data_IF_592125043326
#
_entry.id   IF_592125043326
#
_cell.length_a   1.000
_cell.length_b   1.000
_cell.length_c   1.000
_cell.angle_alpha   90.00
_cell.angle_beta   90.00
_cell.angle_gamma   90.00
#
_symmetry.space_group_name_H-M   'P 1'
#
loop_
_entity.id
_entity.type
_entity.pdbx_description
1 polymer ?
#
# COMPACT_ATOMS: atom_id res chain seq x y z
N UNK A 1 4.95 -7.74 -16.54
CA UNK A 1 6.42 -7.44 -15.83
C UNK A 1 7.51 -8.47 -16.49
N UNK A 2 7.50 -9.83 -16.12
CA UNK A 2 8.61 -10.60 -16.65
C UNK A 2 8.95 -10.05 -18.06
N UNK A 3 7.98 -10.12 -19.42
CA UNK A 3 8.34 -9.42 -20.35
C UNK A 3 9.45 -7.98 -20.28
N UNK A 4 8.90 -7.09 -19.71
CA UNK A 4 9.35 -5.48 -19.18
C UNK A 4 10.59 -6.24 -19.05
N UNK A 5 10.96 -6.68 -17.81
CA UNK A 5 12.18 -6.56 -17.40
C UNK A 5 13.46 -7.60 -18.53
N UNK A 6 12.70 -8.49 -19.20
CA UNK A 6 13.85 -9.28 -20.09
C UNK A 6 14.37 -8.10 -21.31
N UNK A 7 12.98 -7.40 -21.52
CA UNK A 7 13.35 -6.51 -22.80
C UNK A 7 14.18 -5.11 -22.13
N UNK A 8 14.03 -4.43 -20.70
CA UNK A 8 14.84 -3.54 -20.37
C UNK A 8 15.03 -3.72 -18.70
N UNK A 9 16.29 -4.45 -18.35
CA UNK A 9 16.75 -5.13 -17.42
C UNK A 9 16.79 -4.25 -16.17
N UNK A 10 17.13 -2.61 -16.69
CA UNK A 10 17.75 -1.70 -15.56
C UNK A 10 15.82 -1.09 -15.42
N UNK A 11 14.76 -1.60 -15.45
CA UNK A 11 13.30 -0.82 -15.33
C UNK A 11 13.24 -1.48 -14.18
N UNK A 12 12.80 -0.83 -12.64
CA UNK A 12 12.06 -0.88 -11.73
C UNK A 12 10.97 -1.49 -11.79
N UNK A 13 10.78 -2.31 -11.41
CA UNK A 13 9.08 -2.76 -11.31
C UNK A 13 8.51 -2.93 -10.41
N UNK A 14 7.06 -2.17 -9.78
CA UNK A 14 6.35 -2.72 -8.52
C UNK A 14 4.85 -2.77 -8.77
N UNK A 15 4.95 -4.10 -8.08
CA UNK A 15 3.11 -4.47 -8.12
C UNK A 15 2.21 -3.82 -6.91
N UNK A 16 0.85 -3.14 -6.99
CA UNK A 16 0.42 -3.04 -6.15
C UNK A 16 -0.92 -4.15 -6.37
N UNK A 17 -1.95 -4.00 -5.11
CA UNK A 17 -2.72 -5.82 -4.69
C UNK A 17 -3.63 -4.76 -4.27
N UNK A 18 -4.13 -3.68 -4.51
CA UNK A 18 -5.79 -3.15 -3.65
C UNK A 18 -6.45 -4.13 -4.14
N UNK A 19 -6.95 -4.30 -3.17
CA UNK A 19 -8.77 -4.95 -2.94
C UNK A 19 -9.60 -3.95 -2.80
N UNK A 20 -10.64 -4.14 -3.67
CA UNK A 20 -12.08 -3.12 -3.66
C UNK A 20 -12.26 -2.90 -2.33
N UNK A 21 -13.02 -1.36 -2.47
CA UNK A 21 -13.41 -0.69 -0.86
C UNK A 21 -13.90 -0.03 -1.43
N UNK A 22 -15.65 0.31 -0.51
CA UNK A 22 -16.15 1.93 -0.79
C UNK A 22 -15.88 2.76 -1.43
N UNK A 23 -16.53 3.54 -2.20
CA UNK A 23 -16.41 4.99 -2.65
C UNK A 23 -17.40 5.48 -2.60
N UNK A 24 -16.87 6.68 -2.28
CA UNK A 24 -18.21 7.92 -1.81
C UNK A 24 -19.50 8.03 -2.55
N UNK A 25 -19.72 7.56 -3.81
CA UNK A 25 -20.84 7.37 -4.79
C UNK A 25 -21.51 6.18 -5.12
N UNK A 26 -20.87 4.92 -4.05
CA UNK A 26 -21.15 3.61 -3.99
C UNK A 26 -20.68 2.66 -2.87
N UNK A 27 -21.29 2.45 -2.24
CA UNK A 27 -21.15 1.81 -0.62
C UNK A 27 -21.07 0.21 -0.70
N UNK A 28 -22.01 -0.30 -1.96
CA UNK A 28 -21.83 -1.46 -2.37
C UNK A 28 -21.16 -2.34 -2.99
N UNK A 29 -19.72 -1.43 -3.30
CA UNK A 29 -18.56 -2.50 -3.91
C UNK A 29 -17.60 -2.44 -2.68
N UNK A 30 -17.14 -4.31 -2.74
CA UNK A 30 -16.48 -4.70 -2.10
C UNK A 30 -15.30 -5.44 -2.11
N UNK A 31 -14.95 -6.23 -1.63
CA UNK A 31 -13.43 -7.07 -1.93
C UNK A 31 -14.27 -8.32 -2.82
N UNK A 32 -15.73 -8.75 -3.26
CA UNK A 32 -15.74 -9.82 -3.55
C UNK A 32 -15.51 -11.22 -2.98
N UNK A 33 -15.30 -12.01 -3.94
CA UNK A 33 -14.61 -13.44 -2.69
C UNK A 33 -13.01 -13.03 -2.56
N UNK A 34 -12.00 -11.33 -2.56
CA UNK A 34 -11.21 -11.93 -2.49
C UNK A 34 -10.70 -11.11 -1.09
N UNK A 35 -10.52 -12.58 0.21
CA UNK A 35 -10.57 -12.03 1.39
C UNK A 35 -9.02 -12.30 1.59
N UNK A 36 -8.69 -12.15 2.94
CA UNK A 36 -7.23 -11.63 3.10
C UNK A 36 -6.21 -12.61 2.57
N UNK A 37 -7.03 -14.01 3.25
CA UNK A 37 -6.27 -15.36 2.75
C UNK A 37 -5.84 -15.21 1.13
N UNK A 38 -6.71 -15.06 0.46
CA UNK A 38 -6.52 -14.60 -1.01
C UNK A 38 -5.49 -13.82 -1.38
N UNK A 39 -5.70 -12.62 -0.76
CA UNK A 39 -4.67 -11.23 -1.03
C UNK A 39 -2.87 -11.84 -0.53
N UNK A 40 -3.02 -12.48 0.26
CA UNK A 40 -1.51 -13.19 1.01
C UNK A 40 -1.10 -14.21 -0.16
N UNK A 41 -1.86 -14.84 -0.43
CA UNK A 41 -1.71 -15.51 -1.41
C UNK A 41 -1.14 -14.97 -3.08
N UNK A 42 -1.53 -14.19 -3.53
CA UNK A 42 -1.55 -13.34 -4.81
C UNK A 42 -0.51 -12.52 -4.26
N UNK A 43 0.10 -11.94 -3.46
CA UNK A 43 1.46 -10.96 -2.83
C UNK A 43 2.81 -12.29 -2.68
N UNK A 44 2.00 -13.39 -2.21
CA UNK A 44 3.43 -13.98 -2.05
C UNK A 44 4.16 -15.08 -3.31
N UNK A 45 2.59 -14.99 -4.32
CA UNK A 45 3.32 -15.62 -5.78
C UNK A 45 3.90 -14.40 -6.27
N UNK A 46 3.35 -13.38 -6.22
CA UNK A 46 4.36 -12.48 -6.91
C UNK A 46 5.70 -12.05 -6.12
N UNK A 47 6.12 -12.36 -4.94
CA UNK A 47 7.63 -11.84 -4.28
C UNK A 47 8.19 -13.33 -4.74
N UNK A 48 7.47 -14.37 -4.80
CA UNK A 48 8.46 -15.52 -5.27
C UNK A 48 8.45 -15.52 -6.95
N UNK A 49 7.45 -14.91 -7.88
CA UNK A 49 7.65 -14.87 -8.94
C UNK A 49 8.50 -14.05 -9.87
N UNK A 50 8.77 -12.71 -9.06
CA UNK A 50 9.49 -11.64 -9.24
C UNK A 50 10.26 -10.97 -7.80
N UNK A 51 10.93 -11.43 -7.26
CA UNK A 51 11.70 -11.54 -6.25
C UNK A 51 12.77 -9.72 -5.97
N UNK A 52 12.74 -9.30 -7.22
CA UNK A 52 13.13 -7.81 -7.03
C UNK A 52 12.14 -6.62 -7.22
N UNK A 53 10.86 -7.25 -7.27
CA UNK A 53 10.09 -5.84 -7.55
C UNK A 53 9.77 -5.69 -6.17
N UNK A 54 9.03 -4.21 -6.20
CA UNK A 54 9.02 -3.29 -5.39
C UNK A 54 7.21 -4.55 -4.88
N UNK A 55 6.63 -3.89 -3.93
CA UNK A 55 5.64 -4.50 -3.49
C UNK A 55 4.73 -3.29 -2.12
N UNK A 56 3.96 -2.83 -3.20
CA UNK A 56 3.34 -1.56 -1.98
C UNK A 56 2.14 -2.25 -0.97
N UNK A 57 1.80 -2.04 -0.32
CA UNK A 57 0.66 -1.94 0.48
C UNK A 57 0.21 -0.31 0.74
N UNK A 58 -1.19 -0.05 0.43
CA UNK A 58 -1.98 0.88 0.52
C UNK A 58 -2.85 1.03 1.88
N UNK A 59 -3.31 1.66 2.34
CA UNK A 59 -4.44 2.16 3.85
C UNK A 59 -5.67 1.55 3.16
N UNK A 60 -6.05 0.98 2.17
CA UNK A 60 -6.91 0.53 1.74
C UNK A 60 -7.28 -1.36 2.34
N UNK A 61 -6.19 -1.89 3.09
CA UNK A 61 -6.29 -2.32 3.79
C UNK A 61 -5.82 -2.33 5.86
N UNK A 62 -6.16 -3.27 6.43
CA UNK A 62 -6.43 -2.99 7.82
C UNK A 62 -5.16 -2.92 8.29
N UNK A 63 -4.56 -2.02 9.62
CA UNK A 63 -3.51 -2.56 10.42
C UNK A 63 -2.97 -3.89 10.31
N UNK A 64 -3.54 -5.02 11.19
CA UNK A 64 -3.45 -6.00 11.19
C UNK A 64 -3.13 -6.95 10.07
N UNK A 65 -3.75 -6.53 8.80
CA UNK A 65 -3.42 -7.24 7.59
C UNK A 65 -1.95 -6.63 6.97
N UNK A 66 -1.68 -5.20 7.04
CA UNK A 66 -0.45 -4.40 6.46
C UNK A 66 0.84 -5.23 7.61
N UNK A 67 0.66 -5.09 8.65
CA UNK A 67 1.92 -5.63 9.53
C UNK A 67 2.20 -6.76 9.17
N UNK A 68 1.30 -7.95 8.68
CA UNK A 68 1.68 -9.09 8.40
C UNK A 68 2.20 -9.23 6.99
N UNK A 69 1.72 -8.21 6.23
CA UNK A 69 2.32 -8.26 4.67
C UNK A 69 3.61 -7.85 4.48
N UNK A 70 3.89 -7.00 5.66
CA UNK A 70 5.13 -6.18 5.52
C UNK A 70 6.76 -7.52 5.98
N UNK A 71 6.08 -8.25 6.65
CA UNK A 71 7.04 -9.43 7.40
C UNK A 71 7.40 -10.86 6.52
N UNK A 72 6.13 -10.63 5.54
CA UNK A 72 6.54 -11.72 4.42
C UNK A 72 6.52 -11.47 2.84
N UNK A 73 6.05 -10.16 2.47
CA UNK A 73 6.03 -9.79 1.26
C UNK A 73 6.14 -8.51 1.00
N UNK A 74 5.56 -7.44 1.25
CA UNK A 74 5.56 -6.14 1.10
C UNK A 74 6.56 -5.48 1.34
N UNK A 75 7.26 -4.52 0.29
CA UNK A 75 8.81 -3.62 0.84
C UNK A 75 8.34 -2.36 0.61
N UNK A 76 7.05 -1.62 0.46
CA UNK A 76 6.44 -0.33 0.49
C UNK A 76 5.34 -0.45 1.18
N UNK A 77 4.92 0.57 1.92
CA UNK A 77 3.59 0.65 2.82
C UNK A 77 3.25 2.34 2.74
N UNK A 78 2.23 2.93 2.92
CA UNK A 78 1.75 4.42 2.98
C UNK A 78 1.40 4.88 3.96
N UNK A 79 1.34 5.78 4.69
CA UNK A 79 1.02 6.27 6.01
C UNK A 79 0.76 7.63 6.08
N UNK A 80 -0.04 8.46 7.06
CA UNK A 80 -0.66 9.38 6.75
C UNK A 80 -1.56 9.68 5.50
N UNK A 81 -2.20 8.73 4.98
CA UNK A 81 -2.91 8.96 3.56
C UNK A 81 -3.98 9.69 3.63
N UNK A 82 -3.38 10.93 3.07
CA UNK A 82 -4.93 11.30 3.01
C UNK A 82 -5.86 10.94 1.15
N UNK A 83 -7.09 10.87 0.78
CA UNK A 83 -7.49 10.52 -0.32
C UNK A 83 -8.38 11.09 -0.35
N UNK A 84 -8.48 12.56 -0.43
CA UNK A 84 -9.62 13.76 -0.73
C UNK A 84 -8.07 14.53 -1.37
N UNK A 85 -9.16 15.60 -2.22
CA UNK A 85 -8.59 16.48 -2.75
C UNK A 85 -8.68 17.79 -1.74
N UNK A 86 -7.14 18.28 -1.66
CA UNK A 86 -7.02 19.37 -0.92
C UNK A 86 -7.16 18.84 0.52
N UNK A 87 -7.23 17.84 1.22
CA UNK A 87 -7.07 17.06 2.47
C UNK A 87 -5.68 17.90 3.58
N UNK A 88 -4.56 17.89 2.76
CA UNK A 88 -3.71 18.09 3.18
C UNK A 88 -3.74 20.04 3.62
N UNK A 89 -4.62 21.00 3.46
CA UNK A 89 -4.99 22.52 3.39
C UNK A 89 -6.20 22.18 4.14
N UNK A 90 -5.75 22.85 5.43
CA UNK A 90 -6.51 23.60 6.41
C UNK A 90 -7.50 23.84 6.28
N UNK A 91 -7.25 25.67 5.10
CA UNK A 91 -7.74 26.51 4.64
C UNK A 91 -8.82 26.79 2.80
N UNK A 92 -8.88 25.13 2.52
CA UNK A 92 -10.26 24.99 1.27
C UNK A 92 -11.12 24.60 2.14
N UNK A 93 -12.31 24.98 1.75
CA UNK A 93 -13.48 25.32 1.64
C UNK A 93 -14.30 23.89 0.72
N UNK A 94 -13.52 23.98 -0.21
CA UNK A 94 -13.79 22.76 -1.08
C UNK A 94 -13.15 21.68 -0.75
N UNK A 95 -12.86 20.71 0.05
CA UNK A 95 -12.51 19.49 0.38
C UNK A 95 -13.14 18.13 -1.16
N UNK A 96 -12.75 17.77 -1.95
CA UNK A 96 -13.03 17.12 -2.44
C UNK A 96 -13.23 15.81 -2.23
N UNK A 97 -14.27 14.86 -3.16
CA UNK A 97 -14.44 13.92 -2.44
C UNK A 97 -13.09 12.41 -2.21
N UNK A 98 -13.06 11.66 -1.05
CA UNK A 98 -12.15 10.50 -1.20
C UNK A 98 -12.56 9.83 -2.12
N UNK A 99 -11.48 9.28 -2.77
CA UNK A 99 -11.17 7.94 -3.82
C UNK A 99 -12.01 6.90 -3.34
N UNK A 100 -11.48 6.02 -2.06
CA UNK A 100 -11.90 5.81 -1.04
C UNK A 100 -11.79 5.47 0.32
N UNK A 101 -12.59 4.69 0.85
CA UNK A 101 -12.84 4.34 2.45
C UNK A 101 -11.15 3.90 3.17
N UNK A 102 -10.09 4.68 3.85
CA UNK A 102 -9.46 4.45 4.07
C UNK A 102 -9.82 3.17 5.76
N UNK A 103 -8.59 1.94 5.80
CA UNK A 103 -9.13 1.25 6.82
C UNK A 103 -7.75 0.92 7.71
N UNK A 104 -6.84 1.75 7.26
CA UNK A 104 -5.84 2.23 8.25
C UNK A 104 -5.68 3.41 8.39
N UNK A 105 -5.98 4.50 9.70
CA UNK A 105 -6.03 5.49 9.95
C UNK A 105 -4.74 5.75 10.95
N UNK A 106 -3.75 5.09 11.01
CA UNK A 106 -2.48 5.28 11.56
C UNK A 106 -1.91 6.14 10.94
N UNK A 107 -1.50 7.43 11.95
CA UNK A 107 -0.65 8.74 11.64
C UNK A 107 1.14 8.08 11.05
N UNK A 108 1.60 9.04 10.23
CA UNK A 108 3.61 8.34 9.90
C UNK A 108 3.94 8.00 11.36
N UNK A 109 4.02 8.41 12.29
CA UNK A 109 4.79 7.57 13.24
C UNK A 109 4.26 7.25 13.97
N UNK A 110 3.10 6.92 13.95
CA UNK A 110 2.49 5.29 14.59
C UNK A 110 2.41 4.18 13.54
N UNK A 111 2.77 4.31 12.58
CA UNK A 111 3.36 3.11 11.75
C UNK A 111 4.98 3.17 11.50
N UNK A 112 5.64 4.25 11.67
CA UNK A 112 7.15 3.91 11.84
C UNK A 112 7.28 3.15 12.91
N UNK A 113 6.59 3.86 13.93
CA UNK A 113 6.86 3.16 15.61
C UNK A 113 6.37 1.32 15.19
N UNK A 114 5.40 1.27 15.07
CA UNK A 114 4.91 -0.21 14.33
C UNK A 114 6.01 -1.11 14.35
N UNK A 115 6.61 -0.70 12.95
CA UNK A 115 7.59 -1.23 12.13
C UNK A 115 9.01 -1.53 13.02
N UNK A 116 9.05 -0.45 13.53
CA UNK A 116 10.25 -0.56 14.89
C UNK A 116 10.09 -1.66 15.64
N UNK A 117 8.96 -1.84 16.28
CA UNK A 117 8.64 -3.03 17.44
C UNK A 117 7.87 -3.98 16.66
N UNK A 118 8.62 -3.89 15.14
CA UNK A 118 8.34 -5.53 14.59
C UNK A 118 9.96 -6.11 14.09
N UNK A 119 10.92 -5.10 14.96
CA UNK A 119 12.59 -4.94 14.44
C UNK A 119 12.54 -5.04 12.99
N UNK A 120 11.76 -4.04 12.29
CA UNK A 120 11.66 -3.90 10.86
C UNK A 120 12.52 -2.25 10.97
N UNK A 121 13.24 -1.85 9.59
CA UNK A 121 13.88 -0.67 9.43
C UNK A 121 12.97 0.01 8.68
N UNK A 122 12.55 1.25 9.36
CA UNK A 122 11.51 1.77 8.14
C UNK A 122 12.58 2.80 7.39
N UNK A 123 12.44 2.87 6.21
CA UNK A 123 13.24 4.50 5.39
C UNK A 123 12.20 4.93 4.54
N UNK A 124 12.41 6.03 4.53
CA UNK A 124 11.22 7.46 3.85
C UNK A 124 11.87 7.77 3.14
N UNK A 125 13.33 7.90 2.59
CA UNK A 125 13.96 8.12 1.26
C UNK A 125 14.56 6.72 0.18
N UNK A 126 14.38 6.73 -0.58
CA UNK A 126 14.77 5.30 -1.84
C UNK A 126 15.85 5.89 -2.14
N UNK A 127 15.99 7.49 -2.52
CA UNK A 127 17.13 7.34 -3.20
C UNK A 127 17.75 8.90 -2.17
N UNK A 128 18.68 8.94 -1.48
CA UNK A 128 19.43 9.84 -1.36
C UNK A 128 20.64 10.00 -2.71
N UNK A 129 20.61 11.28 -3.47
CA UNK A 129 21.18 11.83 -4.44
C UNK A 129 22.36 12.35 -3.78
N UNK A 130 23.65 11.36 -3.60
CA UNK A 130 24.83 11.87 -2.90
C UNK A 130 25.13 12.16 -4.38
#
# INVERSE_FOLDING_TARGET
>A
AWYLQKKYPQAEISFSCPRLRPIINNDKINPMDVHEAQLLQVVCAYRLFMPFAGITISTRECARVRDNLVKIAATKISAGVSTGIGEHVEELEDKGDAQFEISDGRSVQEVYDSLLGENLQPVMAEYVYV
#
